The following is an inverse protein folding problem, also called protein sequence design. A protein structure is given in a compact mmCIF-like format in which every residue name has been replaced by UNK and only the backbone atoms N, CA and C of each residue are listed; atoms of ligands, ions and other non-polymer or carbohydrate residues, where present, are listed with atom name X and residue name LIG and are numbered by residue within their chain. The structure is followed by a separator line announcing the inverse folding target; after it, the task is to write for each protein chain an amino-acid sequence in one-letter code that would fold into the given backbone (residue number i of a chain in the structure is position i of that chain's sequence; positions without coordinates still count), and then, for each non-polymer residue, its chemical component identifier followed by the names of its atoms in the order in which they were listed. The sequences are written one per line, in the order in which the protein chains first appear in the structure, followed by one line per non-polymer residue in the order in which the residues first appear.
data_IF_980592088880
#
_entry.id   IF_980592088880
#
_cell.length_a   1.000
_cell.length_b   1.000
_cell.length_c   1.000
_cell.angle_alpha   90.00
_cell.angle_beta   90.00
_cell.angle_gamma   90.00
#
_symmetry.space_group_name_H-M   'P 1'
#
loop_
_entity.id
_entity.type
_entity.pdbx_description
1 polymer ?
#
# COMPACT_ATOMS: atom_id res chain seq x y z
N UNK A 1 -1.93 5.23 41.87
CA UNK A 1 -1.15 6.04 41.00
C UNK A 1 -1.88 5.73 39.58
N UNK A 2 -1.30 4.93 38.95
CA UNK A 2 -1.46 4.57 37.73
C UNK A 2 -3.12 4.90 37.27
N UNK A 3 -3.91 4.11 37.79
CA UNK A 3 -5.38 4.74 37.64
C UNK A 3 -5.91 5.95 37.82
N UNK A 4 -5.64 6.52 38.68
CA UNK A 4 -6.17 8.23 39.07
C UNK A 4 -5.41 9.01 37.71
N UNK A 5 -3.69 8.27 36.84
CA UNK A 5 -3.73 8.87 36.19
C UNK A 5 -4.57 8.70 34.78
N UNK A 6 -4.99 7.76 34.81
CA UNK A 6 -5.84 6.76 33.66
C UNK A 6 -7.14 7.77 33.39
N UNK A 7 -7.61 7.99 35.01
CA UNK A 7 -8.54 8.28 35.11
C UNK A 7 -9.00 9.86 34.74
N UNK A 8 -7.95 10.47 35.31
CA UNK A 8 -7.35 12.13 34.99
C UNK A 8 -7.49 12.32 33.30
N UNK A 9 -6.55 11.80 32.41
CA UNK A 9 -6.15 11.95 31.14
C UNK A 9 -7.80 11.11 30.30
N UNK A 10 -8.37 10.84 30.44
CA UNK A 10 -9.56 10.58 29.95
C UNK A 10 -10.97 11.57 30.34
N UNK A 11 -10.57 11.63 31.87
CA UNK A 11 -11.78 12.91 32.32
C UNK A 11 -11.32 13.92 31.03
N UNK A 12 -9.76 14.56 31.08
CA UNK A 12 -9.40 15.58 30.33
C UNK A 12 -9.57 15.41 28.98
N UNK A 13 -9.36 14.46 28.38
CA UNK A 13 -9.54 13.87 26.76
C UNK A 13 -10.97 14.08 26.65
N UNK A 14 -11.69 14.02 27.49
CA UNK A 14 -13.44 14.34 27.44
C UNK A 14 -13.95 15.56 27.44
N UNK A 15 -13.38 16.39 28.61
CA UNK A 15 -13.45 17.82 28.44
C UNK A 15 -13.14 18.57 27.64
N UNK A 16 -11.85 18.08 27.08
CA UNK A 16 -11.45 18.94 25.72
C UNK A 16 -12.19 18.72 24.37
N UNK A 17 -12.63 17.58 24.18
CA UNK A 17 -13.40 17.03 23.00
C UNK A 17 -14.61 17.35 23.00
N UNK A 18 -14.61 18.21 24.38
CA UNK A 18 -16.30 18.97 23.56
C UNK A 18 -15.90 20.52 23.93
N UNK A 19 -15.07 21.08 24.50
CA UNK A 19 -14.50 22.42 24.48
C UNK A 19 -13.61 22.76 23.18
N UNK A 20 -13.50 22.27 22.31
CA UNK A 20 -12.62 22.67 20.81
C UNK A 20 -13.72 23.00 20.15
N UNK A 21 -13.83 24.47 19.68
CA UNK A 21 -14.82 25.38 18.98
C UNK A 21 -14.74 24.49 17.78
N UNK A 22 -15.44 24.63 17.04
CA UNK A 22 -15.84 23.95 15.21
C UNK A 22 -15.39 25.20 14.62
N UNK A 23 -14.22 24.77 14.04
CA UNK A 23 -13.46 25.10 12.99
C UNK A 23 -14.10 26.49 12.32
N UNK A 24 -14.25 27.65 12.33
CA UNK A 24 -14.71 28.83 11.69
C UNK A 24 -14.04 29.01 10.06
N UNK A 25 -13.64 28.01 9.34
CA UNK A 25 -13.11 28.21 8.17
C UNK A 25 -13.88 27.33 7.11
N UNK A 26 -12.93 27.50 5.98
CA UNK A 26 -13.24 26.87 4.63
C UNK A 26 -13.02 25.19 5.33
N UNK A 27 -14.07 24.38 4.80
CA UNK A 27 -13.96 22.77 5.55
C UNK A 27 -12.83 22.64 4.99
N UNK A 28 -11.54 21.55 5.66
CA UNK A 28 -10.73 20.95 4.86
C UNK A 28 -11.24 19.20 5.28
N UNK A 29 -11.55 19.18 3.67
CA UNK A 29 -12.04 17.94 3.11
C UNK A 29 -10.79 16.45 2.39
N UNK A 30 -10.20 15.87 3.13
CA UNK A 30 -9.15 14.76 2.71
C UNK A 30 -9.62 13.58 3.08
N UNK A 31 -9.63 13.34 1.96
CA UNK A 31 -9.76 11.39 1.71
C UNK A 31 -8.98 11.13 1.08
N UNK A 32 -8.05 9.74 1.60
CA UNK A 32 -7.31 8.75 1.28
C UNK A 32 -7.98 7.70 1.01
N UNK A 33 -7.27 6.63 -0.67
CA UNK A 33 -8.01 5.46 -0.06
C UNK A 33 -6.66 4.59 0.19
N UNK A 34 -7.17 3.54 1.35
CA UNK A 34 -6.67 2.46 2.13
C UNK A 34 -6.56 1.18 1.23
N UNK A 35 -7.32 0.76 0.54
CA UNK A 35 -7.72 -0.73 -0.13
C UNK A 35 -8.63 -0.23 -1.13
N UNK A 36 -8.15 -0.75 -2.24
CA UNK A 36 -8.83 -0.87 -3.45
C UNK A 36 -8.79 -2.83 -3.74
N UNK A 37 -10.00 -2.85 -3.80
CA UNK A 37 -10.09 -4.58 -4.16
C UNK A 37 -11.45 -4.48 -5.29
N UNK A 38 -10.51 -5.41 -6.22
CA UNK A 38 -11.12 -5.62 -7.67
C UNK A 38 -11.82 -7.12 -7.91
N UNK A 39 -13.00 -7.16 -8.19
CA UNK A 39 -13.90 -8.73 -7.80
C UNK A 39 -14.53 -8.24 -9.77
N UNK A 40 -14.32 -9.34 -10.46
CA UNK A 40 -15.09 -9.29 -11.43
C UNK A 40 -16.55 -8.47 -11.21
N UNK A 41 -16.59 -7.31 -12.01
CA UNK A 41 -17.81 -5.87 -12.57
C UNK A 41 -17.95 -5.50 -11.57
N UNK A 42 -16.89 -5.08 -10.47
CA UNK A 42 -16.95 -4.67 -8.87
C UNK A 42 -15.44 -3.75 -8.47
N UNK A 43 -15.36 -2.86 -8.28
CA UNK A 43 -14.51 -1.89 -7.53
C UNK A 43 -15.37 -1.66 -6.69
N UNK A 44 -14.22 -1.98 -5.49
CA UNK A 44 -14.34 -2.14 -3.76
C UNK A 44 -13.12 -1.29 -3.17
N UNK A 45 -13.75 0.18 -2.57
CA UNK A 45 -12.50 1.31 -2.27
C UNK A 45 -13.03 1.53 -0.63
N UNK A 46 -12.15 1.48 0.10
CA UNK A 46 -12.24 1.76 1.70
C UNK A 46 -11.32 2.88 1.62
N UNK A 47 -12.27 4.14 2.10
CA UNK A 47 -11.94 5.27 1.99
C UNK A 47 -11.72 5.95 3.41
N UNK A 48 -10.85 6.50 3.67
CA UNK A 48 -10.60 6.89 4.68
C UNK A 48 -10.10 8.49 4.94
N UNK A 49 -11.28 9.13 6.11
CA UNK A 49 -10.99 10.65 6.08
C UNK A 49 -9.35 10.86 7.01
N UNK A 50 -8.68 11.30 6.12
CA UNK A 50 -7.34 11.76 7.13
C UNK A 50 -7.61 13.54 7.62
N UNK A 51 -9.01 14.22 7.07
CA UNK A 51 -9.24 15.96 7.14
C UNK A 51 -9.43 15.97 8.69
N UNK A 52 -9.64 16.82 8.92
CA UNK A 52 -10.16 17.29 10.25
C UNK A 52 -11.55 17.47 10.54
N UNK A 53 -12.04 17.61 8.96
CA UNK A 53 -13.77 18.19 8.78
C UNK A 53 -14.29 16.74 8.54
N UNK A 54 -15.50 16.42 9.05
CA UNK A 54 -16.45 15.17 7.90
C UNK A 54 -16.97 14.98 6.49
N UNK A 55 -16.24 14.41 5.79
CA UNK A 55 -16.49 14.22 4.29
C UNK A 55 -17.95 13.34 4.12
N UNK A 56 -18.49 14.29 2.86
CA UNK A 56 -19.63 13.51 2.18
C UNK A 56 -19.29 13.18 0.76
N UNK A 57 -19.40 11.93 0.02
CA UNK A 57 -18.90 11.87 -1.12
C UNK A 57 -20.15 11.58 -1.82
N UNK A 58 -20.45 12.44 -3.05
CA UNK A 58 -21.86 12.94 -3.39
C UNK A 58 -21.80 12.08 -4.73
N UNK A 59 -20.21 12.37 -5.73
CA UNK A 59 -20.92 11.09 -6.45
C UNK A 59 -19.19 10.18 -6.66
N UNK A 60 -19.33 9.35 -7.76
CA UNK A 60 -18.04 9.18 -8.38
C UNK A 60 -17.99 8.87 -9.19
N UNK A 61 -16.71 9.08 -10.37
CA UNK A 61 -16.81 8.73 -11.73
C UNK A 61 -15.15 7.94 -12.18
N UNK A 62 -15.43 7.03 -12.81
CA UNK A 62 -14.32 6.00 -13.55
C UNK A 62 -13.77 6.44 -14.66
N UNK A 63 -12.97 6.86 -14.80
CA UNK A 63 -12.36 7.21 -16.33
C UNK A 63 -13.30 8.07 -17.24
N UNK A 64 -13.48 9.41 -16.30
CA UNK A 64 -14.99 10.18 -16.55
C UNK A 64 -16.00 9.47 -17.05
N UNK A 65 -16.44 8.38 -16.36
CA UNK A 65 -18.12 8.10 -16.64
C UNK A 65 -18.40 7.75 -15.45
N UNK A 66 -19.47 8.29 -14.88
CA UNK A 66 -20.16 8.65 -13.20
C UNK A 66 -20.73 7.08 -13.40
N UNK A 67 -20.63 6.94 -12.07
CA UNK A 67 -20.83 5.30 -11.76
C UNK A 67 -21.91 5.07 -10.22
N UNK A 68 -22.92 4.44 -10.11
CA UNK A 68 -23.26 4.48 -8.98
C UNK A 68 -23.08 3.97 -7.77
N UNK A 69 -22.62 4.66 -6.50
CA UNK A 69 -21.84 4.73 -5.44
C UNK A 69 -22.93 3.66 -4.40
N UNK A 70 -22.25 2.52 -4.24
CA UNK A 70 -23.07 2.08 -2.92
C UNK A 70 -22.21 2.11 -1.71
N UNK A 71 -22.45 2.68 -0.66
CA UNK A 71 -21.77 2.45 0.73
C UNK A 71 -21.21 3.72 1.66
N UNK A 72 -21.70 4.95 0.85
CA UNK A 72 -21.17 6.46 1.85
C UNK A 72 -22.46 7.39 1.91
N UNK A 73 -23.60 6.59 2.29
CA UNK A 73 -24.56 7.66 3.03
C UNK A 73 -24.82 8.22 4.21
N UNK A 74 -23.58 8.12 4.82
CA UNK A 74 -23.23 8.94 5.98
C UNK A 74 -21.89 9.14 5.74
N UNK A 75 -22.10 10.95 6.42
CA UNK A 75 -20.71 11.66 6.37
C UNK A 75 -19.61 10.85 7.02
N UNK A 76 -18.36 10.70 6.47
CA UNK A 76 -16.91 10.15 7.38
C UNK A 76 -16.57 11.12 8.30
N UNK A 77 -16.85 10.56 9.34
CA UNK A 77 -15.61 11.91 10.66
C UNK A 77 -14.62 11.55 10.68
N UNK A 78 -14.25 12.41 11.43
CA UNK A 78 -12.45 12.50 10.89
C UNK A 78 -11.70 10.90 11.24
N UNK A 79 -10.81 10.43 10.83
CA UNK A 79 -9.85 9.13 10.80
C UNK A 79 -10.94 7.59 10.69
N UNK A 80 -12.04 8.33 9.99
CA UNK A 80 -13.52 7.18 10.42
C UNK A 80 -12.88 6.54 8.95
N UNK A 81 -13.01 5.18 8.55
CA UNK A 81 -13.14 4.82 7.29
C UNK A 81 -14.50 4.09 7.11
N UNK A 82 -15.00 3.84 5.42
CA UNK A 82 -15.63 3.82 5.53
C UNK A 82 -15.42 2.88 3.77
N UNK A 83 -16.44 1.92 3.42
CA UNK A 83 -16.38 1.03 2.25
C UNK A 83 -17.27 1.53 1.29
N UNK A 84 -17.13 2.09 0.03
CA UNK A 84 -17.86 2.13 -1.02
C UNK A 84 -17.56 1.07 -1.67
N UNK A 85 -18.47 0.90 -3.11
CA UNK A 85 -18.75 -0.21 -4.21
C UNK A 85 -19.20 0.12 -5.53
N UNK A 86 -18.73 0.01 -6.19
CA UNK A 86 -18.84 0.91 -7.55
C UNK A 86 -19.06 -0.45 -8.43
N UNK A 87 -20.39 -0.30 -9.05
CA UNK A 87 -20.45 -1.58 -10.37
C UNK A 87 -20.04 -1.18 -11.30
N UNK A 88 -18.95 -1.58 -11.54
CA UNK A 88 -17.96 -0.98 -12.93
C UNK A 88 -17.32 -1.88 -13.56
N UNK A 89 -17.78 -2.68 -14.76
CA UNK A 89 -16.75 -3.57 -15.76
C UNK A 89 -15.38 -3.39 -15.86
N UNK A 90 -14.37 -3.63 -14.87
CA UNK A 90 -12.95 -3.13 -15.39
C UNK A 90 -12.57 -4.46 -16.35
N UNK A 91 -11.33 -4.20 -16.66
CA UNK A 91 -10.79 -5.13 -17.83
C UNK A 91 -9.35 -5.22 -16.93
N UNK A 92 -8.55 -6.38 -16.60
CA UNK A 92 -7.27 -6.57 -16.50
C UNK A 92 -6.02 -5.80 -17.16
N UNK A 93 -5.42 -5.29 -16.54
CA UNK A 93 -4.45 -4.30 -16.52
C UNK A 93 -4.25 -3.41 -17.40
N UNK A 94 -5.55 -3.16 -17.09
CA UNK A 94 -6.02 -1.11 -17.77
C UNK A 94 -5.49 -0.30 -16.44
N UNK A 95 -5.13 1.00 -16.65
CA UNK A 95 -5.12 2.30 -15.70
C UNK A 95 -6.79 2.77 -15.35
N UNK A 96 -7.45 3.12 -14.16
CA UNK A 96 -8.44 3.92 -14.01
C UNK A 96 -8.31 4.68 -12.99
N UNK A 97 -8.68 5.81 -13.26
CA UNK A 97 -8.92 6.82 -12.45
C UNK A 97 -10.03 6.92 -11.87
N UNK A 98 -9.94 7.05 -10.75
CA UNK A 98 -11.41 7.34 -9.85
C UNK A 98 -11.66 8.49 -9.64
N UNK A 99 -12.50 9.38 -10.02
CA UNK A 99 -12.46 10.71 -9.47
C UNK A 99 -13.78 10.74 -8.46
N UNK A 100 -13.35 11.00 -7.17
CA UNK A 100 -14.39 11.21 -5.91
C UNK A 100 -14.60 12.79 -5.94
N UNK A 101 -16.35 13.06 -6.38
CA UNK A 101 -16.62 14.58 -6.07
C UNK A 101 -17.18 14.14 -4.61
N UNK A 102 -17.10 15.27 -3.88
CA UNK A 102 -17.65 15.49 -2.21
C UNK A 102 -19.02 16.70 -2.17
N UNK A 103 -19.97 16.71 -1.17
CA UNK A 103 -20.67 17.31 -1.38
C UNK A 103 -20.62 19.13 -1.53
N UNK A 104 -19.29 19.76 -1.04
CA UNK A 104 -18.87 21.00 -0.95
C UNK A 104 -18.18 21.24 -2.05
N UNK A 105 -18.08 20.66 -3.75
CA UNK A 105 -17.68 20.11 -4.60
C UNK A 105 -16.21 20.10 -5.12
N UNK A 106 -15.25 19.42 -3.27
CA UNK A 106 -14.04 19.20 -4.12
C UNK A 106 -14.06 17.89 -4.86
N UNK A 107 -13.07 17.88 -5.81
CA UNK A 107 -12.41 16.56 -6.68
C UNK A 107 -11.33 16.16 -5.86
N UNK A 108 -11.49 13.95 -5.64
CA UNK A 108 -10.58 14.01 -5.22
C UNK A 108 -10.41 12.83 -5.92
N UNK A 109 -9.11 13.18 -7.00
CA UNK A 109 -8.34 11.71 -7.72
C UNK A 109 -7.76 10.62 -6.92
N UNK A 110 -8.06 9.60 -7.58
CA UNK A 110 -7.37 7.94 -6.99
C UNK A 110 -7.01 7.56 -8.59
N UNK A 111 -5.69 7.17 -8.44
CA UNK A 111 -5.38 6.73 -10.31
C UNK A 111 -5.11 5.09 -9.30
N UNK A 112 -5.83 3.76 -10.12
CA UNK A 112 -5.46 2.76 -10.34
C UNK A 112 -4.27 2.68 -11.33
N UNK A 113 -3.10 2.09 -11.05
CA UNK A 113 -2.20 2.82 -12.47
C UNK A 113 -2.23 1.24 -13.71
N UNK A 114 -2.83 -0.03 -12.45
CA UNK A 114 -2.97 -1.55 -12.90
C UNK A 114 -4.13 -2.04 -12.44
N UNK A 115 -5.29 -2.60 -13.43
CA UNK A 115 -6.24 -3.23 -12.98
C UNK A 115 -6.27 -4.98 -12.49
N UNK A 116 -5.71 -5.58 -11.29
CA UNK A 116 -5.77 -6.92 -11.05
C UNK A 116 -6.52 -7.30 -10.34
N UNK A 117 -7.42 -8.58 -10.13
CA UNK A 117 -8.19 -9.34 -9.39
C UNK A 117 -7.65 -9.21 -8.37
N UNK A 118 -8.11 -8.57 -7.33
CA UNK A 118 -7.76 -9.03 -6.14
C UNK A 118 -8.39 -10.47 -5.47
N UNK A 119 -6.90 -11.52 -5.29
CA UNK A 119 -6.94 -12.66 -4.62
C UNK A 119 -8.28 -12.79 -3.42
N UNK A 120 -9.40 -13.57 -3.60
CA UNK A 120 -10.11 -13.29 -2.43
C UNK A 120 -9.15 -14.77 -1.38
N UNK A 121 -9.53 -14.42 0.11
CA UNK A 121 -8.92 -15.24 0.90
C UNK A 121 -10.01 -16.88 0.54
N UNK A 122 -9.86 -17.42 0.43
CA UNK A 122 -10.13 -18.91 -0.08
C UNK A 122 -9.06 -19.65 0.59
N UNK A 123 -10.10 -21.25 0.54
CA UNK A 123 -9.21 -22.44 0.59
C UNK A 123 -7.87 -22.55 -0.27
N UNK A 124 -8.01 -22.38 -1.48
CA UNK A 124 -7.15 -22.47 -2.47
C UNK A 124 -6.13 -21.67 -2.03
N UNK A 125 -6.23 -20.14 -1.69
CA UNK A 125 -4.96 -19.42 -1.32
C UNK A 125 -4.35 -19.56 -0.06
N UNK A 126 -4.95 -20.28 0.81
CA UNK A 126 -4.32 -21.12 1.87
C UNK A 126 -3.54 -22.11 2.08
N UNK A 127 -4.12 -22.87 0.75
CA UNK A 127 -3.31 -23.93 0.61
C UNK A 127 -1.72 -23.96 -0.49
N UNK A 128 -1.69 -22.62 -1.03
CA UNK A 128 -0.87 -22.18 -1.44
C UNK A 128 0.06 -21.45 -0.88
N UNK A 129 -0.52 -20.81 0.53
CA UNK A 129 0.78 -20.32 0.96
C UNK A 129 1.18 -20.67 1.98
N UNK A 130 0.22 -21.89 2.65
CA UNK A 130 1.10 -22.61 3.31
C UNK A 130 1.74 -23.87 2.45
N UNK A 131 1.67 -23.93 1.13
CA UNK A 131 3.05 -24.77 0.34
C UNK A 131 4.06 -23.65 0.00
N UNK A 132 3.93 -22.69 0.04
CA UNK A 132 4.56 -21.64 0.03
C UNK A 132 5.84 -21.15 1.23
N UNK A 133 4.96 -21.46 2.38
CA UNK A 133 5.63 -21.63 3.80
C UNK A 133 6.29 -22.44 4.17
N UNK A 134 5.86 -23.83 3.33
CA UNK A 134 6.81 -24.91 3.43
C UNK A 134 8.19 -25.23 2.73
N UNK A 135 7.87 -24.57 1.45
CA UNK A 135 9.23 -24.69 0.36
C UNK A 135 9.98 -23.73 0.90
N UNK A 136 9.50 -22.73 1.83
CA UNK A 136 10.39 -21.62 1.95
C UNK A 136 10.77 -21.76 3.29
N UNK A 137 10.45 -22.43 4.30
CA UNK A 137 10.43 -22.84 5.64
C UNK A 137 11.03 -23.98 6.00
N UNK A 138 9.85 -25.06 5.90
CA UNK A 138 10.41 -25.97 6.41
C UNK A 138 11.70 -26.93 5.56
N UNK A 139 11.11 -27.18 4.24
CA UNK A 139 12.05 -27.81 3.02
C UNK A 139 13.90 -27.41 3.73
N UNK A 140 13.42 -26.28 3.62
CA UNK A 140 15.40 -25.47 4.04
C UNK A 140 16.18 -26.48 5.24
N UNK A 141 14.91 -25.94 6.56
CA UNK A 141 15.56 -26.60 7.36
C UNK A 141 15.49 -27.76 7.66
N UNK A 142 15.08 -28.71 7.07
CA UNK A 142 15.40 -30.22 6.76
C UNK A 142 16.70 -30.29 6.27
N UNK A 143 16.54 -30.00 4.98
CA UNK A 143 17.67 -30.23 4.15
C UNK A 143 19.10 -29.75 5.17
N UNK A 144 19.13 -28.64 5.67
CA UNK A 144 20.11 -27.85 6.61
C UNK A 144 20.24 -29.06 7.43
N UNK A 145 19.60 -30.04 8.60
CA UNK A 145 19.36 -31.04 9.55
C UNK A 145 20.46 -32.37 8.72
N UNK A 146 19.70 -32.43 7.84
CA UNK A 146 20.19 -33.86 6.05
C UNK A 146 21.23 -33.66 6.14
N UNK A 147 21.83 -32.48 5.64
CA UNK A 147 23.60 -31.75 5.31
C UNK A 147 24.36 -31.61 6.52
N UNK A 148 24.04 -31.22 7.85
CA UNK A 148 24.67 -31.75 9.49
C UNK A 148 25.30 -32.21 9.06
N UNK A 149 25.53 -33.94 9.42
CA UNK A 149 26.07 -35.11 9.39
C UNK A 149 27.46 -34.82 8.15
N UNK A 150 27.68 -34.62 7.14
CA UNK A 150 27.93 -34.53 6.18
C UNK A 150 28.56 -33.46 6.32
N UNK A 151 28.86 -32.32 6.78
CA UNK A 151 29.83 -31.41 7.11
C UNK A 151 30.58 -31.70 8.28
N UNK A 152 30.04 -32.18 9.44
CA UNK A 152 30.73 -32.29 10.32
C UNK A 152 31.63 -33.79 10.27
N UNK A 153 31.21 -34.43 8.87
CA UNK A 153 32.14 -35.81 8.55
C UNK A 153 33.56 -35.03 7.67
N UNK A 154 32.94 -33.74 6.83
CA UNK A 154 34.15 -33.31 5.76
C UNK A 154 35.16 -32.16 6.56
N UNK A 155 35.16 -32.10 8.09
CA UNK A 155 36.39 -31.49 8.65
C UNK A 155 36.49 -29.93 8.47
N UNK A 156 36.80 -29.03 9.42
CA UNK A 156 37.06 -27.92 9.23
C UNK A 156 37.63 -27.37 8.44
N UNK A 157 38.85 -27.84 7.63
CA UNK A 157 39.25 -27.02 6.34
C UNK A 157 38.11 -26.94 5.20
N UNK A 158 37.33 -28.19 4.69
CA UNK A 158 36.08 -28.11 4.00
C UNK A 158 35.35 -27.07 4.62
N UNK A 159 35.21 -26.87 5.79
CA UNK A 159 33.89 -25.93 5.82
C UNK A 159 34.63 -24.55 5.79
N UNK A 160 35.74 -24.44 6.08
CA UNK A 160 36.19 -22.90 5.83
C UNK A 160 36.17 -22.42 3.60
N UNK A 161 36.67 -23.42 3.33
CA UNK A 161 36.38 -23.30 1.90
C UNK A 161 34.87 -23.09 1.22
N UNK A 162 34.05 -23.75 1.85
CA UNK A 162 33.09 -23.48 1.35
C UNK A 162 32.76 -22.08 2.08
N UNK A 163 32.93 -21.21 3.07
CA UNK A 163 32.56 -19.87 3.84
C UNK A 163 33.01 -19.00 3.22
N UNK A 164 34.86 -19.32 2.79
CA UNK A 164 35.19 -18.36 2.00
C UNK A 164 34.39 -18.40 0.40
N UNK A 165 34.18 -19.20 0.14
CA UNK A 165 33.46 -19.23 -1.24
C UNK A 165 32.05 -18.48 -1.26
N UNK A 166 31.13 -18.58 0.32
CA UNK A 166 29.70 -17.71 0.53
C UNK A 166 30.48 -16.39 0.39
N UNK A 167 31.63 -15.72 1.00
CA UNK A 167 31.62 -14.35 1.43
C UNK A 167 32.22 -14.07 0.47
N UNK A 168 33.08 -15.21 -0.73
CA UNK A 168 33.80 -14.24 -1.96
C UNK A 168 32.63 -13.76 -2.73
N UNK A 169 31.27 -14.55 -3.32
CA UNK A 169 30.36 -14.95 -3.45
C UNK A 169 29.33 -13.34 -3.19
N UNK A 170 29.33 -13.39 -1.80
CA UNK A 170 28.57 -12.21 -1.15
C UNK A 170 28.98 -11.07 -1.71
N UNK A 171 30.54 -10.56 -1.31
CA UNK A 171 31.38 -9.56 -1.52
C UNK A 171 31.31 -9.23 -3.08
N UNK A 172 31.15 -10.01 -4.08
CA UNK A 172 30.81 -10.26 -5.30
C UNK A 172 29.44 -9.11 -5.95
N UNK A 173 28.40 -10.30 -5.06
CA UNK A 173 26.85 -9.65 -4.83
C UNK A 173 26.90 -7.86 -4.44
N UNK A 174 27.78 -7.61 -3.68
CA UNK A 174 27.96 -6.24 -3.11
C UNK A 174 28.15 -5.18 -4.03
N UNK A 175 29.64 -5.81 -4.39
CA UNK A 175 30.21 -4.40 -5.77
C UNK A 175 29.15 -4.81 -6.79
N UNK A 176 28.87 -5.99 -7.32
CA UNK A 176 27.77 -5.82 -8.99
C UNK A 176 26.49 -5.18 -8.16
N UNK A 177 25.56 -5.18 -7.16
CA UNK A 177 24.37 -4.47 -7.04
C UNK A 177 24.77 -2.85 -6.72
N UNK A 178 25.93 -2.83 -6.31
CA UNK A 178 26.09 -1.05 -5.47
C UNK A 178 26.73 -0.51 -7.20
N UNK A 179 27.35 -0.80 -8.02
CA UNK A 179 27.82 -0.45 -9.54
C UNK A 179 26.76 0.08 -10.21
N UNK A 180 25.46 -1.31 -10.36
CA UNK A 180 24.06 -1.10 -10.54
C UNK A 180 23.35 0.12 -10.45
N UNK A 181 23.42 -0.31 -9.27
CA UNK A 181 22.24 1.06 -8.21
C UNK A 181 23.01 2.05 -8.81
N UNK A 182 24.49 2.29 -8.34
CA UNK A 182 24.90 3.59 -9.16
C UNK A 182 24.95 4.31 -10.70
N UNK A 183 24.90 2.97 -11.67
CA UNK A 183 24.33 3.30 -13.12
C UNK A 183 22.95 4.16 -13.07
N UNK A 184 21.68 3.02 -12.04
CA UNK A 184 20.55 3.23 -12.11
C UNK A 184 19.93 4.63 -11.81
N UNK A 185 20.73 4.92 -10.11
CA UNK A 185 21.22 6.47 -9.54
C UNK A 185 21.26 7.62 -11.06
N UNK A 186 22.48 7.56 -11.87
CA UNK A 186 22.58 8.59 -12.63
C UNK A 186 21.56 8.18 -13.72
N UNK A 187 21.34 8.02 -14.30
CA UNK A 187 20.37 7.10 -15.06
C UNK A 187 18.75 8.00 -14.86
N UNK A 188 18.51 7.83 -13.43
CA UNK A 188 17.72 8.91 -13.14
C UNK A 188 17.75 9.99 -12.40
N UNK A 189 18.84 10.59 -12.53
CA UNK A 189 19.23 11.95 -11.99
C UNK A 189 19.17 12.49 -13.36
N UNK A 190 18.32 12.40 -14.73
CA UNK A 190 17.77 13.07 -15.54
C UNK A 190 16.81 13.60 -15.45
N UNK A 191 16.74 14.68 -15.60
CA UNK A 191 15.30 15.63 -15.57
C UNK A 191 13.71 15.00 -15.82
N UNK A 192 13.55 13.94 -14.07
CA UNK A 192 12.15 13.29 -14.79
C UNK A 192 11.29 13.99 -15.04
N UNK A 193 11.28 13.67 -16.91
CA UNK A 193 9.80 14.30 -17.04
C UNK A 193 8.50 12.99 -17.29
N UNK A 194 8.50 13.42 -15.68
CA UNK A 194 7.20 11.71 -15.60
C UNK A 194 5.87 12.77 -15.26
N UNK A 195 5.53 13.81 -15.80
CA UNK A 195 3.89 14.16 -15.65
C UNK A 195 3.15 14.97 -17.18
N UNK A 196 2.24 14.68 -17.11
CA UNK A 196 1.71 14.56 -18.82
C UNK A 196 1.56 16.12 -19.27
N UNK A 197 1.85 17.45 -18.25
CA UNK A 197 1.61 18.64 -18.63
C UNK A 197 2.90 19.84 -18.79
N UNK A 198 4.05 18.54 -18.96
CA UNK A 198 5.43 19.12 -19.51
C UNK A 198 5.67 18.79 -20.84
N UNK A 199 5.00 18.44 -22.14
CA UNK A 199 4.97 17.98 -23.68
C UNK A 199 5.54 19.42 -24.16
N UNK A 200 5.27 20.56 -23.58
CA UNK A 200 5.34 21.57 -24.06
C UNK A 200 6.85 22.92 -23.20
N UNK A 201 7.04 22.12 -22.54
CA UNK A 201 8.57 22.81 -21.48
C UNK A 201 9.68 22.21 -22.33
N UNK A 202 10.24 21.17 -22.85
CA UNK A 202 10.72 20.20 -23.73
C UNK A 202 11.18 20.30 -25.23
N UNK A 203 10.47 20.88 -26.04
CA UNK A 203 10.22 21.45 -27.14
C UNK A 203 10.79 22.71 -27.52
N UNK A 204 11.50 23.41 -27.10
CA UNK A 204 12.41 24.91 -26.84
C UNK A 204 14.04 24.97 -26.54
N UNK A 205 14.68 24.27 -27.36
CA UNK A 205 16.49 25.21 -27.48
C UNK A 205 17.12 23.89 -27.14
#
# INVERSE_FOLDING_TARGET
MLAIIVVALTALAMLAGQSLPERTGPPIENISVERTALEPGRITLTLRNTGPDAVTVAQVAVNDTFVDLVGAADPIGRLESQTVTLDYPWITGQPYLVSMLTSTGLVIEHEIPAAVATPAPGVAFFGLMALLGTYVGIIPVLLGMLLLPVMRRAGTRAVRFVLAVTVGLLAFLIFDGTSEGFKLAAASSLPICFSSSAIRACSGD
#
